data_IF_046500423497
#
_entry.id   IF_046500423497
#
_cell.length_a   1.000
_cell.length_b   1.000
_cell.length_c   1.000
_cell.angle_alpha   90.00
_cell.angle_beta   90.00
_cell.angle_gamma   90.00
#
_symmetry.space_group_name_H-M   'P 1'
#
loop_
_entity.id
_entity.type
_entity.pdbx_description
1 polymer ?
#
# COMPACT_ATOMS: atom_id res chain seq x y z
N UNK A 1 -17.81 -37.72 11.70
CA UNK A 1 -16.88 -37.55 12.61
C UNK A 1 -15.77 -37.76 12.47
N UNK A 2 -14.94 -37.35 13.11
CA UNK A 2 -13.27 -37.30 12.84
C UNK A 2 -13.18 -39.08 12.74
N UNK A 3 -12.17 -39.46 12.14
CA UNK A 3 -11.58 -40.72 12.25
C UNK A 3 -10.40 -41.01 12.48
N UNK A 4 -9.90 -41.63 13.41
CA UNK A 4 -8.40 -41.65 13.64
C UNK A 4 -7.98 -42.92 12.65
N UNK A 5 -8.85 -43.19 12.21
CA UNK A 5 -8.69 -44.23 10.65
C UNK A 5 -8.11 -44.17 9.40
N UNK A 6 -9.04 -43.12 9.16
CA UNK A 6 -8.76 -41.80 7.85
C UNK A 6 -7.45 -41.34 8.30
N UNK A 7 -7.05 -40.38 9.32
CA UNK A 7 -5.90 -39.98 9.37
C UNK A 7 -4.98 -41.15 9.36
N UNK A 8 -4.89 -42.07 10.26
CA UNK A 8 -3.98 -42.44 10.18
C UNK A 8 -3.43 -43.61 8.50
N UNK A 9 -4.54 -43.44 7.90
CA UNK A 9 -4.30 -43.78 6.50
C UNK A 9 -3.60 -42.75 5.87
N UNK A 10 -4.22 -41.81 5.96
CA UNK A 10 -3.88 -40.05 5.50
C UNK A 10 -2.23 -40.11 5.75
N UNK A 11 -1.81 -40.69 6.99
CA UNK A 11 -0.49 -39.85 7.37
C UNK A 11 0.26 -41.23 6.53
N UNK A 12 -0.05 -42.60 6.55
CA UNK A 12 0.67 -44.05 5.72
C UNK A 12 1.03 -43.63 4.12
N UNK A 13 -0.13 -42.83 3.67
CA UNK A 13 0.08 -42.22 2.70
C UNK A 13 0.97 -41.48 2.36
N UNK A 14 1.15 -40.46 3.10
CA UNK A 14 2.85 -39.19 3.26
C UNK A 14 4.01 -40.14 3.27
N UNK A 15 4.10 -41.13 4.23
CA UNK A 15 5.29 -41.88 4.33
C UNK A 15 5.85 -42.39 3.57
N UNK A 16 4.90 -43.25 2.85
CA UNK A 16 5.62 -44.33 1.37
C UNK A 16 5.58 -43.17 0.18
N UNK A 17 5.41 -41.83 0.25
CA UNK A 17 5.38 -40.70 -0.80
C UNK A 17 4.30 -41.08 -1.72
N UNK A 18 3.21 -40.62 -1.73
CA UNK A 18 2.36 -41.06 -2.49
C UNK A 18 2.41 -39.80 -3.31
N UNK A 19 2.31 -39.81 -4.34
CA UNK A 19 2.14 -38.64 -5.47
C UNK A 19 1.45 -37.61 -5.43
N UNK A 20 2.12 -36.16 -4.68
CA UNK A 20 0.97 -34.83 -4.70
C UNK A 20 1.35 -33.83 -5.64
N UNK A 21 0.10 -33.64 -6.69
CA UNK A 21 0.25 -32.85 -7.81
C UNK A 21 0.20 -31.48 -7.34
N UNK A 22 0.25 -31.07 -6.58
CA UNK A 22 0.39 -29.73 -6.21
C UNK A 22 1.54 -29.40 -4.96
N UNK A 23 1.81 -30.62 -4.11
CA UNK A 23 3.00 -30.55 -3.20
C UNK A 23 2.13 -29.34 -2.25
N UNK A 24 0.96 -29.59 -2.44
CA UNK A 24 -0.13 -29.07 -1.09
C UNK A 24 -1.30 -29.92 -0.41
N UNK A 25 -1.61 -29.71 0.72
CA UNK A 25 -2.89 -30.22 1.02
C UNK A 25 -4.06 -30.74 0.07
N UNK A 26 -4.20 -29.94 -1.13
CA UNK A 26 -5.22 -29.89 -2.37
C UNK A 26 -5.26 -31.35 -2.87
N UNK A 27 -4.04 -31.18 -3.40
CA UNK A 27 -3.44 -32.32 -4.19
C UNK A 27 -3.32 -33.55 -3.63
N UNK A 28 -2.76 -33.83 -2.29
CA UNK A 28 -2.81 -34.63 -1.39
C UNK A 28 -3.93 -35.41 -0.90
N UNK A 29 -5.01 -34.25 -0.61
CA UNK A 29 -6.60 -35.05 -0.29
C UNK A 29 -7.04 -35.46 -1.77
N UNK A 30 -6.51 -35.04 -2.70
CA UNK A 30 -7.36 -35.40 -3.55
C UNK A 30 -6.89 -36.55 -3.85
N UNK A 31 -5.71 -37.07 -3.83
CA UNK A 31 -5.22 -38.28 -3.90
C UNK A 31 -5.47 -39.19 -3.24
N UNK A 32 -6.19 -38.63 -1.98
CA UNK A 32 -7.24 -39.80 -0.66
C UNK A 32 -7.91 -40.32 -0.96
N UNK A 33 -9.16 -39.19 -1.59
CA UNK A 33 -10.31 -39.41 -1.96
C UNK A 33 -10.25 -39.30 -3.68
N UNK A 34 -10.05 -40.44 -4.17
CA UNK A 34 -9.91 -40.33 -5.63
C UNK A 34 -11.64 -40.35 -6.29
N UNK A 35 -12.34 -40.91 -5.60
CA UNK A 35 -13.70 -41.06 -6.14
C UNK A 35 -14.37 -40.11 -5.61
N UNK A 36 -14.20 -39.01 -5.23
CA UNK A 36 -14.86 -37.99 -4.66
C UNK A 36 -15.59 -37.23 -5.88
N UNK A 37 -15.23 -36.99 -7.33
CA UNK A 37 -15.60 -36.43 -8.50
C UNK A 37 -16.73 -37.28 -8.76
N UNK A 38 -17.17 -38.76 -8.38
CA UNK A 38 -17.86 -39.40 -9.04
C UNK A 38 -18.64 -39.33 -8.06
N UNK A 39 -18.82 -38.98 -6.91
CA UNK A 39 -19.92 -38.78 -5.96
C UNK A 39 -21.44 -37.73 -5.88
N UNK A 40 -22.93 -37.80 -5.59
CA UNK A 40 -23.40 -37.34 -5.88
C UNK A 40 -23.29 -36.06 -5.09
N UNK A 41 -23.90 -34.92 -5.46
CA UNK A 41 -23.98 -33.46 -5.32
C UNK A 41 -24.70 -33.44 -3.78
N UNK A 42 -24.30 -32.60 -3.09
CA UNK A 42 -25.30 -32.41 -1.59
C UNK A 42 -26.12 -31.66 -1.93
N UNK A 43 -27.44 -32.52 -1.40
CA UNK A 43 -28.73 -31.81 -1.20
C UNK A 43 -29.23 -31.70 0.47
N UNK A 44 -29.46 -30.51 1.24
CA UNK A 44 -29.39 -30.26 2.43
C UNK A 44 -31.05 -31.27 2.18
N UNK A 45 -31.41 -31.99 3.30
CA UNK A 45 -32.69 -32.75 3.34
C UNK A 45 -33.44 -31.77 4.04
N UNK A 46 -34.91 -31.77 3.59
CA UNK A 46 -35.87 -30.11 4.11
C UNK A 46 -35.94 -30.63 5.88
N UNK A 47 -36.26 -32.39 6.80
CA UNK A 47 -35.97 -32.26 7.77
C UNK A 47 -35.19 -32.33 8.59
N UNK A 48 -33.94 -31.43 8.24
CA UNK A 48 -32.77 -31.57 8.94
C UNK A 48 -32.05 -33.21 9.92
N UNK A 49 -32.30 -33.64 8.86
CA UNK A 49 -31.46 -35.56 8.98
C UNK A 49 -30.00 -35.09 8.57
N UNK A 50 -29.13 -36.47 9.07
CA UNK A 50 -28.34 -36.48 8.51
C UNK A 50 -28.26 -37.15 7.54
N UNK A 51 -27.18 -37.08 6.62
CA UNK A 51 -27.14 -38.10 5.46
C UNK A 51 -26.29 -38.45 5.53
N UNK A 52 -25.66 -40.19 5.33
CA UNK A 52 -24.58 -40.60 5.38
C UNK A 52 -23.76 -41.04 4.14
N UNK A 53 -22.51 -40.97 4.15
CA UNK A 53 -22.06 -41.46 2.91
C UNK A 53 -20.89 -39.45 2.70
N UNK A 54 -19.80 -39.80 1.30
CA UNK A 54 -19.46 -39.15 1.08
C UNK A 54 -20.62 -38.25 0.03
N UNK A 55 -20.23 -36.74 -0.14
CA UNK A 55 -20.82 -35.95 -1.06
C UNK A 55 -20.14 -34.57 -1.79
N UNK A 56 -20.48 -34.39 -3.15
CA UNK A 56 -20.23 -33.49 -3.77
C UNK A 56 -20.46 -31.87 -3.31
N UNK A 57 -19.45 -31.29 -3.06
CA UNK A 57 -21.15 -29.79 -2.16
C UNK A 57 -21.38 -29.36 -3.68
N UNK A 58 -21.96 -28.32 -3.56
CA UNK A 58 -22.48 -27.23 -4.47
C UNK A 58 -21.10 -26.45 -4.40
N UNK A 59 -21.33 -25.22 -4.93
CA UNK A 59 -19.95 -24.14 -5.69
C UNK A 59 -20.75 -22.78 -4.52
N UNK A 60 -22.08 -23.04 -4.52
CA UNK A 60 -21.87 -22.31 -3.04
C UNK A 60 -21.33 -22.06 -1.78
N UNK A 61 -20.65 -22.97 -1.11
CA UNK A 61 -19.94 -24.12 -0.29
C UNK A 61 -18.85 -23.39 -0.48
N UNK A 62 -18.24 -23.19 -1.45
CA UNK A 62 -17.01 -22.75 -1.64
C UNK A 62 -16.75 -21.99 -2.82
N UNK A 63 -17.07 -20.45 -2.72
CA UNK A 63 -16.87 -20.07 -3.94
C UNK A 63 -16.04 -19.16 -3.78
N UNK A 64 -14.69 -18.93 -4.96
CA UNK A 64 -14.01 -18.37 -5.35
C UNK A 64 -14.46 -17.04 -5.28
N UNK A 65 -13.81 -15.68 -4.84
CA UNK A 65 -13.58 -14.68 -4.67
C UNK A 65 -13.47 -14.15 -6.45
N UNK A 66 -12.34 -14.82 -6.92
CA UNK A 66 -12.24 -14.73 -8.23
C UNK A 66 -13.31 -14.20 -9.64
N UNK A 67 -14.10 -15.34 -9.15
CA UNK A 67 -15.50 -15.45 -9.67
C UNK A 67 -15.83 -14.26 -10.05
N UNK A 68 -15.96 -13.33 -8.50
CA UNK A 68 -16.89 -11.74 -8.28
C UNK A 68 -15.84 -10.37 -9.23
N UNK A 69 -14.55 -10.88 -9.11
CA UNK A 69 -13.28 -10.06 -9.54
C UNK A 69 -13.57 -9.00 -11.32
N UNK A 70 -13.62 -10.75 -11.47
CA UNK A 70 -13.64 -10.15 -12.95
C UNK A 70 -14.97 -9.84 -13.77
N UNK A 71 -16.27 -9.60 -12.76
CA UNK A 71 -17.46 -9.32 -13.47
C UNK A 71 -17.67 -8.05 -12.22
N UNK A 72 -17.18 -7.93 -11.51
CA UNK A 72 -17.61 -7.09 -9.88
C UNK A 72 -18.75 -6.78 -9.65
N UNK A 73 -19.33 -8.36 -9.91
CA UNK A 73 -20.77 -8.66 -9.20
C UNK A 73 -20.92 -10.02 -9.42
N UNK A 74 -21.58 -11.09 -8.38
CA UNK A 74 -21.72 -12.42 -8.39
C UNK A 74 -22.55 -12.92 -9.68
N UNK A 75 -22.50 -13.15 -10.53
CA UNK A 75 -22.72 -14.00 -11.77
C UNK A 75 -22.54 -15.27 -11.63
N UNK A 76 -23.27 -16.10 -10.99
CA UNK A 76 -22.87 -17.87 -10.65
C UNK A 76 -24.55 -18.18 -10.68
N UNK A 77 -24.04 -19.67 -11.91
CA UNK A 77 -25.67 -19.93 -12.36
C UNK A 77 -25.96 -20.80 -10.92
N UNK A 78 -25.72 -21.05 -9.87
CA UNK A 78 -25.95 -21.92 -8.60
C UNK A 78 -25.97 -21.40 -7.12
N UNK A 79 -27.81 -21.21 -6.87
CA UNK A 79 -27.40 -21.39 -5.86
C UNK A 79 -27.19 -19.91 -4.45
N UNK A 80 -27.37 -19.53 -3.55
CA UNK A 80 -27.46 -18.99 -2.73
C UNK A 80 -25.97 -19.17 -2.11
N UNK A 81 -24.72 -17.76 -2.19
CA UNK A 81 -23.74 -17.80 -1.91
C UNK A 81 -23.47 -18.28 -0.37
N UNK A 82 -22.90 -19.43 0.05
CA UNK A 82 -22.99 -19.50 1.52
C UNK A 82 -22.05 -19.11 2.38
N UNK A 83 -20.29 -19.52 1.38
CA UNK A 83 -18.97 -19.39 2.30
C UNK A 83 -18.20 -18.61 0.57
N UNK A 84 -17.85 -17.43 1.04
CA UNK A 84 -16.66 -17.61 0.47
C UNK A 84 -15.60 -17.00 0.84
N UNK A 85 -14.67 -17.56 -0.40
CA UNK A 85 -13.47 -18.30 -0.43
C UNK A 85 -12.19 -17.39 -0.85
N UNK A 86 -11.11 -16.79 -0.47
CA UNK A 86 -9.91 -15.63 -0.86
C UNK A 86 -8.52 -16.44 -1.32
N UNK A 87 -8.96 -16.86 -2.16
CA UNK A 87 -7.48 -18.06 -2.58
C UNK A 87 -6.39 -16.73 -3.46
N UNK A 88 -6.16 -15.51 -2.94
CA UNK A 88 -5.36 -14.74 -3.05
C UNK A 88 -4.12 -14.62 -2.91
N UNK A 89 -3.08 -14.60 -3.36
CA UNK A 89 -1.52 -14.16 -3.20
C UNK A 89 -2.06 -13.10 -1.45
N UNK A 90 -0.86 -13.61 -0.22
CA UNK A 90 -1.12 -13.11 1.02
C UNK A 90 -1.11 -11.99 0.93
N UNK A 91 -0.40 -10.86 0.15
CA UNK A 91 -0.84 -9.58 0.18
C UNK A 91 -2.13 -8.94 -0.35
N UNK A 92 -2.24 -9.39 -0.45
CA UNK A 92 -3.70 -9.36 -1.31
C UNK A 92 -5.14 -10.17 -0.48
N UNK A 93 -4.55 -10.48 1.07
CA UNK A 93 -5.59 -11.23 1.80
C UNK A 93 -6.72 -9.54 1.76
N UNK A 94 -7.83 -9.99 2.48
CA UNK A 94 -9.02 -9.60 1.95
C UNK A 94 -8.95 -8.38 3.78
N UNK A 95 -8.38 -8.63 4.65
CA UNK A 95 -7.57 -8.74 6.18
C UNK A 95 -6.62 -6.95 5.89
N UNK A 96 -6.27 -6.92 4.69
CA UNK A 96 -5.38 -6.10 4.62
C UNK A 96 -5.58 -4.69 4.29
N UNK A 97 -6.05 -3.55 4.84
CA UNK A 97 -6.12 -2.03 4.42
C UNK A 97 -6.05 -2.04 3.21
N UNK A 98 -4.45 -2.29 2.55
CA UNK A 98 -4.19 -1.68 1.40
C UNK A 98 -4.95 -3.19 0.25
N UNK A 99 -5.51 -4.06 0.44
CA UNK A 99 -6.50 -4.86 -0.03
C UNK A 99 -7.59 -4.00 -1.39
N UNK A 100 -8.00 -3.21 -0.39
CA UNK A 100 -8.99 -2.24 -1.33
C UNK A 100 -8.39 -1.24 -1.50
N UNK A 101 -8.50 -0.78 -3.00
CA UNK A 101 -9.98 -0.78 -3.45
C UNK A 101 -9.15 -1.69 -4.57
N UNK A 102 -8.34 -2.62 -4.48
CA UNK A 102 -8.06 -3.55 -5.66
C UNK A 102 -9.27 -4.53 -5.88
N UNK A 103 -8.77 -5.19 -4.13
CA UNK A 103 -10.08 -6.26 -3.99
C UNK A 103 -11.33 -5.82 -3.51
N UNK A 104 -12.38 -6.08 -4.30
CA UNK A 104 -13.72 -4.60 -3.63
C UNK A 104 -14.47 -6.01 -2.28
N UNK A 105 -14.55 -6.55 -2.72
CA UNK A 105 -15.08 -7.84 -2.08
C UNK A 105 -14.33 -7.66 0.03
N UNK A 106 -13.14 -7.46 -0.20
CA UNK A 106 -12.34 -7.07 0.84
C UNK A 106 -13.17 -5.86 2.23
N UNK A 107 -14.08 -4.92 1.52
CA UNK A 107 -15.40 -4.62 2.03
C UNK A 107 -16.30 -5.25 3.15
N UNK A 108 -16.41 -6.66 2.16
CA UNK A 108 -17.30 -7.59 2.68
C UNK A 108 -16.78 -8.44 3.78
N UNK A 109 -15.94 -8.29 3.40
CA UNK A 109 -14.75 -8.87 4.60
C UNK A 109 -15.03 -8.20 5.95
N UNK A 110 -14.67 -6.79 6.01
CA UNK A 110 -14.06 -6.02 6.85
C UNK A 110 -15.46 -5.21 7.58
N UNK A 111 -16.73 -5.68 6.77
CA UNK A 111 -18.16 -5.62 7.37
C UNK A 111 -18.58 -6.60 8.43
N UNK A 112 -18.30 -7.59 8.06
CA UNK A 112 -18.22 -9.24 9.11
C UNK A 112 -17.42 -9.02 10.17
N UNK A 113 -16.06 -8.59 10.17
CA UNK A 113 -14.82 -8.29 10.90
C UNK A 113 -15.52 -7.11 12.07
N UNK A 114 -16.62 -6.45 11.70
CA UNK A 114 -17.26 -5.13 12.17
C UNK A 114 -18.37 -5.62 13.10
N UNK A 115 -19.44 -6.31 12.74
CA UNK A 115 -20.23 -7.12 13.29
C UNK A 115 -20.03 -8.05 14.44
N UNK A 116 -18.87 -9.11 14.12
CA UNK A 116 -18.65 -10.22 15.26
C UNK A 116 -17.22 -9.56 15.84
N UNK A 117 -16.16 -8.95 15.65
CA UNK A 117 -14.99 -8.72 16.85
C UNK A 117 -15.09 -7.14 16.71
N UNK A 118 -14.96 -5.97 15.55
CA UNK A 118 -14.80 -4.83 15.44
C UNK A 118 -13.32 -4.72 15.12
N UNK A 119 -13.17 -2.92 15.88
CA UNK A 119 -11.32 -2.00 15.77
C UNK A 119 -11.15 -1.94 16.53
N UNK A 120 -11.93 -2.43 18.19
CA UNK A 120 -10.98 -1.77 18.89
C UNK A 120 -9.46 -1.76 19.56
N UNK A 121 -9.39 -3.01 19.42
CA UNK A 121 -8.09 -3.13 19.98
C UNK A 121 -6.97 -2.25 18.78
N UNK A 122 -7.28 -1.73 17.48
CA UNK A 122 -6.37 -1.45 16.89
C UNK A 122 -6.60 0.33 17.19
N UNK A 123 -7.49 0.78 17.48
CA UNK A 123 -7.98 2.10 17.73
C UNK A 123 -6.88 2.87 18.60
N UNK A 124 -6.13 2.07 19.71
CA UNK A 124 -5.27 3.30 20.26
C UNK A 124 -3.53 3.38 19.72
N UNK A 125 -3.54 2.47 19.02
CA UNK A 125 -2.54 2.81 17.63
C UNK A 125 -3.10 3.92 16.79
N UNK A 126 -3.76 3.65 16.62
CA UNK A 126 -4.79 4.78 15.11
C UNK A 126 -4.06 6.15 15.85
N UNK A 127 -4.97 6.39 16.98
CA UNK A 127 -4.76 7.56 17.64
C UNK A 127 -3.26 8.13 18.20
N UNK A 128 -2.60 7.03 18.48
CA UNK A 128 -1.07 7.14 18.99
C UNK A 128 -0.70 7.94 16.99
N UNK A 129 -0.52 7.38 16.37
CA UNK A 129 -0.01 7.55 15.34
C UNK A 129 -0.36 9.17 14.30
N UNK A 130 -2.02 9.19 14.34
CA UNK A 130 -2.61 11.04 14.39
C UNK A 130 -1.80 11.98 15.08
N UNK A 131 -1.73 11.23 16.34
CA UNK A 131 -1.01 12.37 17.42
C UNK A 131 0.71 12.64 16.54
N UNK A 132 1.05 11.41 16.28
CA UNK A 132 2.65 11.29 15.98
C UNK A 132 2.65 12.52 14.52
N UNK A 133 1.97 12.09 13.30
CA UNK A 133 1.82 12.53 12.36
C UNK A 133 1.21 14.19 12.30
N UNK A 134 0.69 14.45 13.62
CA UNK A 134 0.08 15.76 13.94
C UNK A 134 1.48 16.50 14.52
N UNK A 135 1.77 15.98 15.67
CA UNK A 135 3.16 16.58 16.22
C UNK A 135 4.14 16.96 15.35
N UNK A 136 4.52 15.84 14.42
CA UNK A 136 5.66 15.80 13.05
C UNK A 136 5.17 17.29 12.36
N UNK A 137 3.84 17.80 11.88
CA UNK A 137 3.44 18.72 10.88
C UNK A 137 3.97 19.85 11.78
N UNK A 138 3.46 19.85 13.27
CA UNK A 138 3.54 21.29 13.72
C UNK A 138 4.76 21.44 14.49
N UNK A 139 5.72 20.84 14.80
CA UNK A 139 7.12 20.88 15.03
C UNK A 139 7.65 21.13 13.89
N UNK A 140 7.54 20.65 12.99
CA UNK A 140 8.40 21.04 11.57
C UNK A 140 7.87 22.73 11.25
N UNK A 141 7.00 22.87 11.30
CA UNK A 141 5.98 24.17 10.70
C UNK A 141 6.76 25.25 12.06
N UNK A 142 6.54 25.36 12.78
CA UNK A 142 7.72 25.83 13.83
C UNK A 142 9.04 26.03 13.93
N UNK A 143 9.93 25.05 13.47
CA UNK A 143 11.30 24.45 13.16
C UNK A 143 11.72 25.28 11.94
N UNK A 144 11.08 25.68 11.25
CA UNK A 144 10.95 25.99 9.83
C UNK A 144 12.02 27.39 9.88
N UNK A 145 11.63 28.42 10.49
CA UNK A 145 12.80 29.53 11.04
C UNK A 145 14.34 29.32 11.31
N UNK A 146 14.17 27.93 11.94
CA UNK A 146 15.67 27.82 12.22
C UNK A 146 16.28 26.52 11.52
N UNK A 147 15.47 25.60 11.13
CA UNK A 147 16.30 24.80 9.99
C UNK A 147 16.86 24.93 8.56
N UNK A 148 16.09 26.47 8.44
CA UNK A 148 16.85 27.29 7.70
C UNK A 148 17.65 27.66 7.64
N UNK A 149 17.96 28.88 8.46
CA UNK A 149 19.52 28.95 9.11
C UNK A 149 20.51 28.26 9.51
N UNK A 150 19.90 26.41 9.76
CA UNK A 150 20.85 25.66 10.14
C UNK A 150 21.44 25.32 8.77
N UNK A 151 20.68 25.24 7.54
CA UNK A 151 21.12 24.71 6.20
C UNK A 151 22.05 26.18 5.75
N UNK A 152 21.75 26.99 5.86
CA UNK A 152 21.92 28.44 5.19
C UNK A 152 23.71 28.85 6.09
N UNK A 153 23.45 28.94 7.54
CA UNK A 153 25.47 28.70 7.77
C UNK A 153 26.05 27.75 7.60
N UNK A 154 25.80 27.06 7.24
CA UNK A 154 27.06 26.07 6.23
C UNK A 154 27.97 26.65 5.49
N UNK A 155 29.08 26.78 5.96
CA UNK A 155 30.07 27.77 5.31
C UNK A 155 30.67 26.54 3.90
N UNK A 156 30.29 27.33 3.33
CA UNK A 156 30.87 26.40 1.76
C UNK A 156 32.54 26.53 1.82
N UNK A 157 32.98 26.90 1.96
CA UNK A 157 34.40 27.35 1.92
C UNK A 157 35.42 26.02 2.31
N UNK A 158 35.08 25.14 2.72
CA UNK A 158 35.75 23.55 2.72
C UNK A 158 34.68 21.99 2.90
N UNK A 159 33.39 22.21 2.16
CA UNK A 159 32.94 21.61 1.75
C UNK A 159 33.41 20.29 0.63
N UNK A 160 33.90 19.49 0.87
CA UNK A 160 34.25 18.58 0.22
C UNK A 160 33.35 18.13 -0.82
N UNK A 161 33.12 17.54 -2.28
CA UNK A 161 32.24 16.34 -2.96
C UNK A 161 31.58 15.48 -2.31
N UNK A 162 32.68 15.02 -1.54
CA UNK A 162 31.66 13.44 -1.30
C UNK A 162 30.59 14.22 0.00
N UNK A 163 30.83 15.20 1.10
CA UNK A 163 29.68 15.32 1.91
C UNK A 163 28.49 16.05 1.13
N UNK A 164 28.84 17.13 -0.02
CA UNK A 164 27.48 17.24 -0.90
C UNK A 164 26.61 16.20 -1.57
N UNK A 165 27.52 14.90 -1.82
CA UNK A 165 26.86 13.69 -2.26
C UNK A 165 26.06 12.83 -1.51
N UNK A 166 26.57 12.89 -0.02
CA UNK A 166 25.98 12.59 0.94
C UNK A 166 24.54 12.87 1.34
N UNK A 167 24.73 14.69 1.46
CA UNK A 167 23.26 15.54 1.73
C UNK A 167 22.11 15.40 0.41
N UNK A 168 22.80 15.33 -1.24
CA UNK A 168 21.64 14.78 -1.65
C UNK A 168 21.30 13.50 -1.62
N UNK A 169 21.80 12.66 -1.29
CA UNK A 169 21.77 10.82 -0.90
C UNK A 169 20.62 11.14 0.04
N UNK A 170 21.07 11.50 1.19
CA UNK A 170 20.20 11.80 2.15
C UNK A 170 18.61 12.20 1.90
N UNK A 171 18.70 13.28 1.19
CA UNK A 171 17.58 13.59 0.42
C UNK A 171 16.54 13.07 -0.30
N UNK A 172 17.04 12.29 -0.57
CA UNK A 172 16.73 11.07 -1.71
C UNK A 172 15.80 10.08 -0.52
N UNK A 173 16.91 9.45 0.71
CA UNK A 173 16.65 8.77 1.35
C UNK A 173 15.30 8.70 2.23
N UNK A 174 15.19 9.80 2.45
CA UNK A 174 14.31 10.51 3.53
C UNK A 174 13.06 10.99 2.49
N UNK A 175 12.87 10.81 1.20
CA UNK A 175 11.67 11.00 0.30
C UNK A 175 11.54 9.45 0.38
N UNK A 176 12.24 8.79 -0.19
CA UNK A 176 11.39 7.00 -0.16
C UNK A 176 11.18 6.89 1.25
N UNK A 177 11.71 6.79 2.39
CA UNK A 177 11.10 6.82 3.77
C UNK A 177 10.17 7.32 3.83
N UNK A 178 9.68 8.73 3.67
CA UNK A 178 8.71 9.48 3.86
C UNK A 178 7.37 8.76 2.95
N UNK A 179 7.51 8.08 2.20
CA UNK A 179 6.44 7.38 1.46
C UNK A 179 6.69 6.03 2.00
N UNK A 180 7.08 5.35 2.57
CA UNK A 180 7.53 3.59 2.88
C UNK A 180 7.40 3.28 4.90
N UNK A 181 7.74 4.10 5.17
CA UNK A 181 7.68 4.28 6.74
C UNK A 181 5.81 4.45 6.82
N UNK A 182 5.20 4.96 6.72
CA UNK A 182 3.83 5.10 7.17
C UNK A 182 2.91 3.89 6.76
N UNK A 183 2.99 2.89 5.66
CA UNK A 183 2.89 1.97 4.85
C UNK A 183 3.18 0.50 6.29
N UNK A 184 4.22 0.19 6.67
CA UNK A 184 4.34 -0.45 7.62
C UNK A 184 4.51 -0.21 9.36
N UNK A 185 4.23 0.80 9.40
CA UNK A 185 3.98 1.37 10.70
C UNK A 185 1.79 1.30 11.04
N UNK A 186 1.42 1.21 9.93
CA UNK A 186 0.14 1.66 10.02
C UNK A 186 -0.43 0.01 10.44
N UNK A 187 -1.39 -0.53 11.23
CA UNK A 187 -1.88 -2.07 11.64
C UNK A 187 -2.44 -2.32 10.23
N UNK A 188 -1.58 -3.54 10.28
CA UNK A 188 -2.26 -4.71 8.92
C UNK A 188 -3.62 -4.42 8.91
N UNK A 189 -4.76 -5.05 9.87
CA UNK A 189 -5.86 -5.06 10.03
C UNK A 189 -6.69 -4.09 9.83
N UNK A 190 -6.19 -2.50 10.09
CA UNK A 190 -7.59 -1.83 10.40
C UNK A 190 -8.72 -1.75 9.03
N UNK A 191 -9.71 -0.69 9.36
CA UNK A 191 -10.70 -0.65 8.27
C UNK A 191 -9.80 -0.19 6.85
N UNK A 192 -9.39 -0.28 5.77
CA UNK A 192 -9.59 0.21 4.76
C UNK A 192 -9.46 1.71 4.64
N UNK A 193 -10.57 2.29 4.66
CA UNK A 193 -10.93 3.95 5.15
C UNK A 193 -9.59 4.06 5.59
N UNK A 194 -9.90 3.58 6.94
CA UNK A 194 -9.02 4.38 8.00
C UNK A 194 -7.34 3.86 7.59
N UNK A 195 -7.05 3.10 7.36
CA UNK A 195 -5.68 2.57 6.49
C UNK A 195 -5.60 3.48 5.75
N UNK A 196 -6.12 3.71 4.54
CA UNK A 196 -5.69 4.70 3.11
C UNK A 196 -5.63 6.30 3.78
N UNK A 197 -6.47 7.01 4.85
CA UNK A 197 -6.57 8.19 5.46
C UNK A 197 -5.42 8.23 6.16
N UNK A 198 -4.78 7.39 7.64
CA UNK A 198 -3.82 7.11 8.01
C UNK A 198 -2.20 7.61 7.03
N UNK A 199 -2.73 6.46 6.07
CA UNK A 199 -0.99 6.08 4.75
C UNK A 199 -0.84 7.49 4.66
N UNK A 200 -1.87 8.26 3.59
CA UNK A 200 -2.06 10.25 3.26
C UNK A 200 -1.43 10.75 4.26
N UNK A 201 -2.00 10.82 5.61
CA UNK A 201 -1.67 11.96 6.46
C UNK A 201 -0.50 11.33 7.04
N UNK A 202 0.14 10.25 7.23
CA UNK A 202 1.60 10.11 7.70
C UNK A 202 2.69 10.52 6.18
N UNK A 203 2.23 9.96 5.69
CA UNK A 203 3.26 10.36 3.99
C UNK A 203 3.01 11.89 3.67
N UNK A 204 1.93 12.76 4.48
CA UNK A 204 2.20 13.95 4.29
C UNK A 204 3.11 14.86 5.12
N UNK A 205 2.75 14.19 6.53
CA UNK A 205 3.80 14.44 7.53
C UNK A 205 5.21 14.25 7.42
N UNK A 206 5.95 13.24 7.04
CA UNK A 206 6.73 13.05 6.55
C UNK A 206 7.53 14.01 5.74
N UNK A 207 6.37 13.96 4.71
CA UNK A 207 7.13 14.82 3.33
C UNK A 207 7.25 16.20 3.33
N UNK A 208 6.23 17.15 4.62
CA UNK A 208 6.53 18.19 5.19
C UNK A 208 7.77 18.31 5.80
N UNK A 209 7.96 17.41 6.51
CA UNK A 209 9.45 17.36 7.38
C UNK A 209 10.46 17.83 6.46
N UNK A 210 10.60 16.16 5.20
CA UNK A 210 11.34 16.66 3.99
C UNK A 210 11.51 17.63 3.64
N UNK A 211 10.14 18.29 2.68
CA UNK A 211 9.89 19.71 2.17
C UNK A 211 10.62 20.92 3.23
N UNK A 212 10.34 20.85 4.63
CA UNK A 212 11.50 21.91 5.41
C UNK A 212 12.99 21.71 5.40
N UNK A 213 13.33 20.50 5.51
CA UNK A 213 14.47 20.04 5.99
C UNK A 213 15.14 20.49 4.46
N UNK A 214 15.15 20.40 3.79
CA UNK A 214 15.87 20.28 2.27
C UNK A 214 15.67 21.49 1.34
N UNK A 215 14.28 22.13 2.17
CA UNK A 215 13.62 23.38 1.18
C UNK A 215 13.31 23.26 -0.01
N UNK A 216 12.69 21.68 -0.92
CA UNK A 216 12.39 21.36 -1.59
C UNK A 216 10.82 22.23 -2.08
N UNK A 217 10.52 22.18 -3.46
CA UNK A 217 9.38 22.43 -3.68
C UNK A 217 8.00 21.77 -3.22
N UNK A 218 7.27 22.28 -2.57
CA UNK A 218 6.04 21.56 -2.08
C UNK A 218 5.40 20.83 -3.09
N UNK A 219 4.83 21.24 -4.25
CA UNK A 219 3.80 20.49 -5.05
C UNK A 219 4.93 19.30 -5.77
N UNK A 220 6.20 19.89 -5.74
CA UNK A 220 6.86 18.34 -6.39
C UNK A 220 6.56 17.71 -5.60
N UNK A 221 7.28 17.36 -4.57
CA UNK A 221 7.34 16.41 -3.54
C UNK A 221 5.54 15.92 -3.48
N UNK A 222 4.78 16.61 -3.05
CA UNK A 222 3.49 16.16 -2.89
C UNK A 222 2.45 16.21 -4.10
N UNK A 223 3.25 15.93 -5.53
CA UNK A 223 3.11 15.18 -6.67
C UNK A 223 2.78 14.26 -7.02
N UNK A 224 3.79 13.03 -6.23
CA UNK A 224 2.89 11.49 -5.99
C UNK A 224 1.99 11.20 -5.38
N UNK A 225 2.17 12.50 -3.85
CA UNK A 225 0.71 11.80 -3.02
C UNK A 225 -0.52 12.19 -3.55
N UNK A 226 -0.64 13.50 -4.94
CA UNK A 226 -2.05 13.63 -5.92
C UNK A 226 -2.08 12.30 -6.06
N UNK A 227 -1.19 12.15 -7.05
CA UNK A 227 -1.42 10.86 -8.11
C UNK A 227 -1.57 9.71 -7.45
N UNK A 228 -1.57 9.23 -5.92
CA UNK A 228 -2.07 8.28 -5.62
C UNK A 228 -3.41 8.64 -4.65
N UNK A 229 -3.74 9.87 -4.59
CA UNK A 229 -5.00 10.08 -4.48
C UNK A 229 -5.95 9.83 -5.30
N UNK A 230 -5.68 10.65 -6.61
CA UNK A 230 -6.39 9.94 -8.17
C UNK A 230 -6.14 8.47 -8.08
N UNK A 231 -5.65 7.91 -8.23
CA UNK A 231 -5.53 6.66 -8.27
C UNK A 231 -6.36 5.66 -7.20
N UNK A 232 -6.52 5.96 -5.96
CA UNK A 232 -7.11 5.42 -5.32
C UNK A 232 -8.74 5.64 -5.40
N UNK A 233 -8.95 7.04 -5.82
CA UNK A 233 -10.52 7.30 -6.48
C UNK A 233 -10.97 6.83 -7.67
N UNK A 234 -9.94 6.71 -8.80
CA UNK A 234 -10.30 5.89 -9.83
C UNK A 234 -10.38 4.45 -9.67
N UNK A 235 -9.68 3.31 -8.83
CA UNK A 235 -10.01 2.15 -8.38
C UNK A 235 -10.76 1.88 -7.40
N UNK A 236 -11.35 3.18 -6.87
CA UNK A 236 -13.01 2.94 -5.79
C UNK A 236 -14.10 3.45 -6.35
N UNK A 237 -14.22 3.44 -8.13
CA UNK A 237 -15.49 4.69 -8.75
C UNK A 237 -16.10 3.46 -9.00
N UNK A 238 -17.57 3.13 -8.62
CA UNK A 238 -18.58 1.81 -9.06
C UNK A 238 -18.82 1.77 -10.35
N UNK A 239 -18.38 2.65 -11.32
CA UNK A 239 -19.07 2.52 -12.78
C UNK A 239 -18.12 1.63 -13.51
N UNK A 240 -17.13 0.56 -13.14
CA UNK A 240 -17.25 -0.22 -13.74
C UNK A 240 -17.86 -1.58 -13.76
N UNK A 241 -17.89 -2.11 -14.60
CA UNK A 241 -19.07 -2.97 -15.11
C UNK A 241 -18.29 -4.29 -15.34
N UNK A 242 -17.03 -4.80 -15.42
CA UNK A 242 -16.08 -5.60 -15.47
C UNK A 242 -14.88 -5.23 -14.64
N UNK A 243 -13.88 -6.35 -14.38
CA UNK A 243 -12.81 -6.14 -13.54
C UNK A 243 -11.54 -5.52 -14.61
N UNK A 244 -11.63 -6.16 -15.87
CA UNK A 244 -10.84 -6.05 -16.80
C UNK A 244 -10.91 -4.22 -16.99
N UNK A 245 -11.87 -3.77 -17.66
CA UNK A 245 -12.55 -2.56 -17.28
C UNK A 245 -11.18 -1.52 -16.89
N UNK A 246 -11.75 -2.06 -15.51
CA UNK A 246 -10.96 -0.88 -14.14
C UNK A 246 -9.41 -1.17 -14.48
N UNK A 247 -9.02 -2.25 -14.64
CA UNK A 247 -7.80 -2.55 -14.67
C UNK A 247 -7.14 -1.38 -16.20
N UNK A 248 -7.79 -1.39 -17.11
CA UNK A 248 -7.42 -0.90 -18.17
C UNK A 248 -7.57 0.60 -17.66
N UNK A 249 -8.05 1.51 -17.29
CA UNK A 249 -8.67 2.63 -16.96
C UNK A 249 -8.07 3.30 -15.33
N UNK A 250 -7.11 2.12 -14.83
CA UNK A 250 -5.88 2.28 -14.34
C UNK A 250 -4.61 2.30 -14.77
N UNK A 251 -4.40 1.68 -15.75
CA UNK A 251 -3.34 1.77 -16.67
C UNK A 251 -3.40 3.26 -17.44
N UNK A 252 -4.32 3.58 -17.91
CA UNK A 252 -4.91 4.92 -18.39
C UNK A 252 -4.10 6.10 -17.95
N UNK A 253 -4.86 5.94 -16.52
CA UNK A 253 -4.50 6.73 -15.36
C UNK A 253 -2.78 6.52 -15.06
N UNK A 254 -2.12 6.02 -14.75
CA UNK A 254 -0.93 5.65 -14.58
C UNK A 254 0.17 5.87 -15.54
N UNK A 255 -0.40 5.63 -16.91
CA UNK A 255 0.02 6.55 -18.41
C UNK A 255 0.25 7.95 -18.27
N UNK A 256 -0.90 8.58 -18.23
CA UNK A 256 -1.20 10.08 -18.16
C UNK A 256 -0.16 10.81 -16.88
N UNK A 257 -0.33 10.11 -15.85
CA UNK A 257 0.17 10.67 -14.73
C UNK A 257 1.80 10.48 -14.65
N UNK A 258 2.25 10.15 -15.71
CA UNK A 258 3.88 9.20 -15.33
C UNK A 258 4.91 10.88 -16.01
N UNK A 259 4.19 11.35 -17.30
CA UNK A 259 5.02 12.25 -17.83
C UNK A 259 5.14 13.56 -16.51
N UNK A 260 4.10 14.29 -15.32
CA UNK A 260 3.60 14.56 -14.27
C UNK A 260 4.84 14.31 -12.87
N UNK A 261 4.77 12.56 -12.62
CA UNK A 261 5.53 11.97 -11.94
C UNK A 261 7.07 12.06 -12.17
N UNK A 262 7.43 12.33 -13.77
CA UNK A 262 8.71 12.89 -14.00
C UNK A 262 9.54 14.13 -13.81
N UNK A 263 8.36 14.93 -14.47
CA UNK A 263 8.86 15.95 -14.42
C UNK A 263 8.77 16.75 -12.88
N UNK A 264 8.24 16.08 -12.02
CA UNK A 264 8.30 16.79 -10.61
C UNK A 264 9.77 15.94 -9.80
N UNK A 265 10.02 14.72 -9.94
CA UNK A 265 11.05 14.25 -10.10
C UNK A 265 12.56 14.93 -10.46
N UNK A 266 12.33 15.37 -11.71
CA UNK A 266 13.60 16.42 -12.28
C UNK A 266 13.31 17.95 -11.14
N UNK A 267 12.45 17.86 -10.83
CA UNK A 267 12.23 19.37 -10.46
C UNK A 267 13.08 19.44 -9.14
N UNK A 268 12.65 17.90 -8.44
CA UNK A 268 13.16 17.63 -6.99
C UNK A 268 14.76 17.64 -7.31
N UNK A 269 15.11 16.91 -8.11
CA UNK A 269 16.67 17.08 -8.39
C UNK A 269 17.27 18.23 -8.53
N UNK A 270 16.58 19.27 -9.26
CA UNK A 270 17.35 20.10 -9.73
C UNK A 270 17.56 21.50 -8.62
N UNK A 271 16.42 20.83 -7.48
CA UNK A 271 16.41 21.94 -6.32
C UNK A 271 17.37 21.20 -5.58
N UNK A 272 17.50 20.00 -5.31
CA UNK A 272 18.36 19.84 -4.62
C UNK A 272 20.21 20.43 -4.75
N UNK A 273 20.42 19.83 -6.46
CA UNK A 273 21.21 20.48 -7.26
C UNK A 273 21.71 22.08 -6.95
N UNK A 274 20.69 22.49 -7.01
CA UNK A 274 20.42 24.20 -6.44
C UNK A 274 20.99 24.33 -5.28
N UNK A 275 19.80 24.31 -4.55
CA UNK A 275 20.57 23.79 -3.08
C UNK A 275 21.76 24.17 -2.85
N UNK A 276 22.98 22.99 -3.31
CA UNK A 276 23.89 22.91 -3.17
C UNK A 276 24.65 23.94 -3.67
N UNK A 277 24.44 24.16 -4.95
CA UNK A 277 25.34 25.21 -5.92
C UNK A 277 24.73 27.27 -5.67
N UNK A 278 23.57 27.64 -4.77
CA UNK A 278 23.48 28.65 -4.52
C UNK A 278 23.92 29.15 -3.29
N UNK A 279 24.52 27.97 -2.38
CA UNK A 279 25.43 28.55 -1.30
C UNK A 279 27.38 28.85 -1.53
N UNK A 280 27.42 28.34 -2.86
CA UNK A 280 28.91 29.19 -3.57
C UNK A 280 29.16 30.54 -4.15
N UNK A 281 27.39 31.65 -4.12
CA UNK A 281 27.50 33.20 -4.95
C UNK A 281 26.63 33.53 -4.17
N UNK A 282 26.71 33.53 -2.52
CA UNK A 282 26.74 34.72 -1.56
C UNK A 282 27.33 35.66 -1.55
N UNK A 283 28.06 36.81 -2.04
CA UNK A 283 29.16 37.88 -1.88
C UNK A 283 29.10 37.81 -0.13
N UNK A 284 30.58 37.80 0.53
CA UNK A 284 30.96 37.99 1.28
C UNK A 284 30.25 39.22 1.73
N UNK A 285 29.93 39.14 2.75
CA UNK A 285 28.52 40.40 3.86
C UNK A 285 30.43 40.66 4.70
N UNK A 286 31.12 41.29 3.71
CA UNK A 286 32.63 41.10 4.54
C UNK A 286 33.50 42.09 3.52
N UNK A 287 33.07 41.61 2.34
CA UNK A 287 34.39 42.10 1.04
C UNK A 287 33.90 43.73 0.80
N UNK A 288 34.49 44.46 1.19
CA UNK A 288 34.44 46.05 0.90
C UNK A 288 33.69 46.39 -0.62
N UNK A 289 32.85 46.74 -0.68
CA UNK A 289 32.50 47.26 -1.98
C UNK A 289 33.11 47.38 -3.02
N UNK A 290 33.18 46.91 -4.20
CA UNK A 290 33.67 47.13 -5.42
C UNK A 290 33.73 48.91 -5.10
N UNK A 291 34.91 49.65 -5.09
CA UNK A 291 34.98 50.91 -5.14
C UNK A 291 34.65 50.99 -6.40
N UNK A 292 33.40 52.41 -6.68
CA UNK A 292 33.44 52.66 -7.83
C UNK A 292 33.90 53.71 -8.18
N UNK A 293 35.16 52.73 -9.06
CA UNK A 293 36.08 53.27 -10.01
C UNK A 293 35.27 54.76 -10.49
N UNK A 294 35.38 55.41 -10.36
CA UNK A 294 35.18 56.93 -11.35
C UNK A 294 36.23 57.21 -12.43
N UNK A 295 35.53 56.34 -13.37
CA UNK A 295 36.81 56.77 -14.70
C UNK A 295 36.11 57.86 -14.93
N UNK A 296 36.97 59.31 -14.91
CA UNK A 296 36.97 60.63 -15.29
C UNK A 296 38.02 59.44 -16.98
N UNK A 297 37.38 60.42 -17.81
CA UNK A 297 37.66 61.60 -18.41
C UNK A 297 37.28 61.27 -20.43
N UNK A 298 37.19 62.23 -20.96
CA UNK A 298 36.99 63.19 -22.53
C UNK A 298 35.99 62.36 -23.32
#
# INVERSE_FOLDING_TARGET
QPSMDVFNGMLHDLEIGHDNSDGADQGFLVGCFPDLLDKPLFHPPENGTKLNGTYRLPLGYQMDASYYYLKLHWHVPCGPNSVITFPSAPWFKPWYWWSWPILPLGLSWHKQRWDDLGYAAEIPVVLMELLMYTAIIALTRLARPQMTKLCYNRRPEKQGVLVQWLIKLAGIVAMVAAYTIPFFVIPCTVHPIMGWSMYLFGVLAFSTAVINAFLLPPLAVLTAWLGIVGMLFVMAFPWYHDGIARILVVVAYAFCSAPFLWASIVRVMDSLQTMLERDLHFPRLGDPAPETEFSKLY
#
